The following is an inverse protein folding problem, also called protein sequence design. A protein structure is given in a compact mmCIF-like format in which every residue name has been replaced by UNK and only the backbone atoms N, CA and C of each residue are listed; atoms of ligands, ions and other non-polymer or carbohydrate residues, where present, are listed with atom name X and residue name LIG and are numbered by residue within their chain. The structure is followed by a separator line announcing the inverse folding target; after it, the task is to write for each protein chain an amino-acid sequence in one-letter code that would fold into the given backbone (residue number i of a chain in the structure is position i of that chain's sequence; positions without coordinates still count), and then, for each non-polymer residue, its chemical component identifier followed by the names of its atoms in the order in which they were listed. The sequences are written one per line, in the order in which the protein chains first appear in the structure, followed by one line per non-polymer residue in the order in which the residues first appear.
data_IF_987538448175
#
_entry.id   IF_987538448175
#
_cell.length_a   1.000
_cell.length_b   1.000
_cell.length_c   1.000
_cell.angle_alpha   90.00
_cell.angle_beta   90.00
_cell.angle_gamma   90.00
#
_symmetry.space_group_name_H-M   'P 1'
#
loop_
_entity.id
_entity.type
_entity.pdbx_description
1 polymer ?
#
# COMPACT_ATOMS: atom_id res chain seq x y z
N UNK A 1 -11.24 17.25 -5.67
CA UNK A 1 -12.05 16.60 -4.35
C UNK A 1 -12.18 14.84 -4.86
N UNK A 2 -12.44 14.45 -5.38
CA UNK A 2 -12.48 12.77 -6.14
C UNK A 2 -10.93 12.55 -5.30
N UNK A 3 -10.23 12.27 -6.08
CA UNK A 3 -8.44 12.39 -5.53
C UNK A 3 -8.45 12.21 -4.09
N UNK A 4 -8.45 12.94 -3.17
CA UNK A 4 -8.21 13.07 -1.68
C UNK A 4 -9.66 12.36 -1.35
N UNK A 5 -10.37 12.12 -1.92
CA UNK A 5 -11.67 10.96 -0.92
C UNK A 5 -10.96 8.92 -1.39
N UNK A 6 -10.29 9.41 -2.16
CA UNK A 6 -9.82 8.15 -2.84
C UNK A 6 -8.44 7.51 -1.67
N UNK A 7 -7.84 8.71 -1.61
CA UNK A 7 -6.65 8.69 -0.67
C UNK A 7 -7.33 8.21 0.86
N UNK A 8 -8.02 8.89 1.38
CA UNK A 8 -8.79 9.07 2.63
C UNK A 8 -9.36 7.41 2.40
N UNK A 9 -10.05 6.80 1.61
CA UNK A 9 -10.31 5.69 1.64
C UNK A 9 -9.49 4.55 1.48
N UNK A 10 -8.50 5.30 0.88
CA UNK A 10 -7.26 4.11 1.04
C UNK A 10 -6.42 3.58 2.24
N UNK A 11 -6.74 4.81 2.83
CA UNK A 11 -6.04 5.08 4.57
C UNK A 11 -6.83 4.05 4.99
N UNK A 12 -7.88 4.49 5.15
CA UNK A 12 -9.19 3.71 6.15
C UNK A 12 -8.83 2.50 5.75
N UNK A 13 -8.81 2.16 4.45
CA UNK A 13 -8.83 0.23 4.40
C UNK A 13 -7.50 0.12 4.65
N UNK A 14 -6.57 0.50 4.46
CA UNK A 14 -4.66 0.09 5.24
C UNK A 14 -4.87 0.33 6.28
N UNK A 15 -5.33 1.12 7.27
CA UNK A 15 -5.54 1.20 8.70
C UNK A 15 -6.85 -0.51 9.53
N UNK A 16 -7.97 -0.13 8.75
CA UNK A 16 -8.36 -1.93 9.30
C UNK A 16 -7.73 -3.02 8.53
N UNK A 17 -7.06 -2.75 7.54
CA UNK A 17 -6.09 -4.11 7.32
C UNK A 17 -5.02 -4.43 8.41
N UNK A 18 -4.23 -3.26 9.06
CA UNK A 18 -3.28 -2.78 9.82
C UNK A 18 -3.55 -3.50 11.32
N UNK A 19 -5.00 -3.74 11.80
CA UNK A 19 -5.74 -4.09 12.97
C UNK A 19 -6.51 -5.59 12.61
N UNK A 20 -6.47 -6.03 11.26
CA UNK A 20 -6.89 -7.46 11.49
C UNK A 20 -5.90 -8.28 11.13
N UNK A 21 -4.91 -7.75 9.89
CA UNK A 21 -3.74 -8.45 9.71
C UNK A 21 -2.56 -9.27 10.51
N UNK A 22 -2.71 -9.77 11.02
CA UNK A 22 -1.43 -10.19 12.32
C UNK A 22 -0.23 -10.96 11.10
N UNK A 23 0.68 -10.47 11.19
CA UNK A 23 2.43 -10.13 10.64
C UNK A 23 3.39 -11.18 11.27
N UNK A 24 4.08 -12.27 10.88
CA UNK A 24 4.95 -12.86 10.87
C UNK A 24 6.05 -11.73 11.41
N UNK A 25 6.44 -11.85 12.45
CA UNK A 25 7.36 -11.54 12.78
C UNK A 25 8.94 -11.59 12.40
N UNK A 26 9.56 -12.51 11.83
CA UNK A 26 10.32 -13.23 10.84
C UNK A 26 10.40 -12.73 10.01
N UNK A 27 9.45 -12.34 8.33
CA UNK A 27 9.22 -11.61 7.98
C UNK A 27 9.69 -9.84 7.91
N UNK A 28 9.31 -8.90 9.49
CA UNK A 28 9.77 -8.10 9.68
C UNK A 28 11.01 -7.90 9.53
N UNK A 29 11.84 -8.52 10.25
CA UNK A 29 13.19 -8.58 10.84
C UNK A 29 13.86 -8.57 9.79
N UNK A 30 13.40 -9.42 8.63
CA UNK A 30 14.12 -9.40 7.76
C UNK A 30 13.85 -8.34 6.30
N UNK A 31 12.93 -7.62 6.56
CA UNK A 31 12.63 -6.42 6.06
C UNK A 31 11.79 -6.65 4.60
N UNK A 32 11.12 -7.78 4.57
CA UNK A 32 10.26 -8.32 3.54
C UNK A 32 9.03 -7.69 3.56
N UNK A 33 8.45 -7.14 4.36
CA UNK A 33 7.10 -6.29 4.09
C UNK A 33 7.08 -4.91 3.58
N UNK A 34 8.56 -4.29 3.81
CA UNK A 34 8.77 -3.20 3.13
C UNK A 34 8.99 -3.35 1.42
N UNK A 35 9.37 -4.63 0.93
CA UNK A 35 9.68 -5.10 -0.49
C UNK A 35 8.07 -5.72 -0.96
N UNK A 36 7.21 -6.15 -0.06
CA UNK A 36 5.82 -6.49 -0.43
C UNK A 36 5.11 -5.25 -0.46
N UNK A 37 5.27 -4.80 0.03
CA UNK A 37 4.24 -3.09 0.00
C UNK A 37 4.69 -2.88 -1.35
N UNK A 38 6.09 -2.61 -1.41
CA UNK A 38 6.22 -1.35 -2.77
C UNK A 38 6.23 -2.34 -3.72
N UNK A 39 6.58 -3.41 -4.32
CA UNK A 39 5.73 -4.26 -5.06
C UNK A 39 4.48 -4.24 -5.37
N UNK A 40 3.08 -4.10 -4.40
CA UNK A 40 1.67 -4.00 -4.44
C UNK A 40 1.74 -2.84 -5.09
N UNK A 41 2.03 -2.07 -4.29
CA UNK A 41 1.52 -0.13 -4.98
C UNK A 41 1.69 -0.18 -6.58
N UNK A 42 3.86 -0.37 -6.47
CA UNK A 42 4.15 -0.37 -7.92
C UNK A 42 3.49 -1.18 -8.78
N UNK A 43 2.83 -2.42 -8.53
CA UNK A 43 2.12 -2.79 -9.67
C UNK A 43 0.75 -2.43 -9.93
N UNK A 44 0.12 -2.64 -8.70
CA UNK A 44 -1.40 -1.50 -8.84
C UNK A 44 -0.70 -0.19 -9.55
N UNK A 45 0.15 0.89 -9.33
CA UNK A 45 -0.06 1.71 -10.35
C UNK A 45 0.30 1.95 -11.58
N UNK A 46 1.21 0.92 -12.17
CA UNK A 46 1.15 0.57 -13.58
C UNK A 46 -0.01 0.02 -13.93
N UNK A 47 -0.51 -1.01 -13.01
CA UNK A 47 -1.95 -1.76 -14.03
C UNK A 47 -2.86 -0.97 -13.89
N UNK A 48 -3.32 0.69 -13.01
CA UNK A 48 -3.85 1.54 -13.24
C UNK A 48 -4.14 2.24 -14.29
N UNK A 49 -2.52 2.16 -14.77
CA UNK A 49 -1.66 3.46 -16.14
C UNK A 49 -2.43 2.82 -17.22
N UNK A 50 -2.31 1.13 -17.65
CA UNK A 50 -2.46 0.59 -18.45
C UNK A 50 -4.01 0.29 -18.39
N UNK A 51 -4.75 0.44 -17.72
CA UNK A 51 -6.06 -0.13 -17.47
C UNK A 51 -6.97 0.93 -18.05
N UNK A 52 -6.38 1.93 -17.60
CA UNK A 52 -7.16 3.42 -17.66
C UNK A 52 -7.02 3.72 -19.28
N UNK A 53 -5.98 3.20 -20.01
CA UNK A 53 -5.71 3.39 -21.50
C UNK A 53 -6.58 2.42 -21.84
N UNK A 54 -6.38 1.30 -21.94
CA UNK A 54 -7.13 0.21 -22.28
C UNK A 54 -8.97 0.01 -22.12
N UNK A 55 -9.62 0.52 -20.93
CA UNK A 55 -10.52 0.55 -20.71
C UNK A 55 -11.37 2.21 -20.64
N UNK A 56 -10.68 3.49 -21.31
CA UNK A 56 -11.49 4.46 -21.60
C UNK A 56 -12.77 4.42 -21.91
N UNK A 57 -13.54 4.04 -22.74
CA UNK A 57 -14.78 4.04 -22.81
C UNK A 57 -15.10 2.53 -22.11
N UNK A 58 -14.84 2.30 -20.92
CA UNK A 58 -15.94 1.15 -20.34
C UNK A 58 -16.10 1.69 -18.63
N UNK A 59 -16.31 2.65 -18.28
CA UNK A 59 -16.45 3.65 -17.21
C UNK A 59 -16.87 2.43 -15.70
N UNK A 60 -18.01 1.47 -16.61
CA UNK A 60 -17.95 0.25 -15.10
C UNK A 60 -17.11 -0.15 -15.24
N UNK A 61 -16.13 -0.80 -16.11
CA UNK A 61 -15.44 -1.25 -15.08
C UNK A 61 -14.09 -0.30 -14.56
N UNK A 62 -13.82 0.45 -14.88
CA UNK A 62 -13.10 1.90 -14.54
C UNK A 62 -13.10 1.98 -12.76
N UNK A 63 -14.65 1.93 -12.52
CA UNK A 63 -15.09 2.52 -11.16
C UNK A 63 -14.73 0.52 -10.31
N UNK A 64 -14.95 -0.68 -11.01
CA UNK A 64 -14.26 -1.33 -10.53
C UNK A 64 -12.86 -1.62 -9.79
N UNK A 65 -12.17 -1.44 -11.11
CA UNK A 65 -10.58 -1.37 -11.05
C UNK A 65 -10.07 -0.04 -9.93
N UNK A 66 -10.83 1.05 -10.07
CA UNK A 66 -10.13 2.06 -8.45
C UNK A 66 -10.34 1.15 -7.35
N UNK A 67 -12.04 0.66 -7.34
CA UNK A 67 -11.96 -0.15 -5.80
C UNK A 67 -11.29 -1.23 -5.87
N UNK A 68 -10.93 -1.56 -6.39
CA UNK A 68 -9.71 -3.01 -6.67
C UNK A 68 -8.32 -2.07 -5.80
N UNK A 69 -8.21 -1.27 -6.95
CA UNK A 69 -6.81 -0.35 -6.18
C UNK A 69 -6.89 0.19 -5.06
N UNK A 70 -7.62 0.60 -4.31
CA UNK A 70 -8.15 0.93 -3.40
C UNK A 70 -7.43 0.09 -2.43
N UNK A 71 -8.17 -1.79 -2.63
CA UNK A 71 -8.21 -2.20 -1.52
C UNK A 71 -6.33 -2.63 -1.67
N UNK A 72 -6.09 -2.75 -2.78
CA UNK A 72 -4.52 -3.17 -2.92
C UNK A 72 -3.65 -2.30 -2.46
N UNK A 73 -3.65 -1.13 -2.61
CA UNK A 73 -2.72 0.00 -2.55
C UNK A 73 -3.15 -0.25 -0.66
N UNK A 74 -4.15 -0.39 -0.32
CA UNK A 74 -4.01 -0.23 1.01
C UNK A 74 -3.58 -1.42 1.83
N UNK A 75 -3.58 -2.52 1.51
CA UNK A 75 -2.70 -3.81 1.49
C UNK A 75 -1.24 -3.48 1.51
N UNK A 76 -0.85 -2.73 0.47
CA UNK A 76 0.10 -2.33 0.03
C UNK A 76 1.05 -1.08 1.14
N UNK A 77 0.35 -0.51 1.30
CA UNK A 77 0.53 0.91 2.74
C UNK A 77 0.37 0.30 3.94
N UNK A 78 -0.54 -0.93 4.43
CA UNK A 78 -0.25 -1.52 5.75
C UNK A 78 0.98 -2.27 5.84
N UNK A 79 1.38 -2.88 5.24
CA UNK A 79 2.22 -3.65 5.11
C UNK A 79 3.84 -2.64 5.25
N UNK A 80 4.37 -1.82 4.21
CA UNK A 80 5.29 -0.59 4.55
C UNK A 80 4.77 -0.02 5.90
N UNK A 81 3.32 0.14 6.42
CA UNK A 81 3.76 1.44 7.27
C UNK A 81 4.00 0.07 9.11
N UNK A 82 3.50 -1.23 9.25
CA UNK A 82 3.84 -2.40 9.82
C UNK A 82 5.89 -2.15 9.98
N UNK A 83 6.10 -2.46 8.88
CA UNK A 83 7.72 -2.36 8.60
C UNK A 83 8.51 -1.60 9.67
N UNK A 84 7.58 0.13 9.05
CA UNK A 84 8.16 1.56 9.38
C UNK A 84 7.81 1.31 10.65
N UNK A 85 7.20 0.95 11.32
CA UNK A 85 6.63 0.86 12.74
C UNK A 85 7.82 -0.01 13.31
N UNK A 86 7.81 -1.54 13.15
CA UNK A 86 8.79 -2.05 13.38
C UNK A 86 9.91 -1.68 13.76
N UNK A 87 10.44 -0.76 12.01
CA UNK A 87 12.00 -0.35 12.00
C UNK A 87 12.35 0.50 12.97
N UNK A 88 11.36 1.31 13.41
CA UNK A 88 11.32 2.71 14.46
C UNK A 88 11.19 1.81 16.05
N UNK A 89 10.58 0.58 15.82
CA UNK A 89 10.49 0.54 17.66
C UNK A 89 12.30 -0.66 18.08
N UNK A 90 12.96 -0.53 16.73
CA UNK A 90 13.84 -1.38 16.65
C UNK A 90 15.16 -0.50 16.82
N UNK A 91 15.35 0.33 16.32
CA UNK A 91 15.65 1.92 15.51
C UNK A 91 16.53 0.90 14.75
N UNK A 92 16.05 0.05 13.64
CA UNK A 92 16.44 -0.40 12.38
C UNK A 92 16.40 0.56 11.34
N UNK A 93 15.44 1.86 11.09
CA UNK A 93 15.36 2.93 10.72
C UNK A 93 16.99 3.72 10.37
N UNK A 94 17.32 3.79 9.62
CA UNK A 94 18.38 4.03 8.56
C UNK A 94 18.78 5.75 9.61
N UNK A 95 19.79 5.64 10.04
CA UNK A 95 20.06 6.96 10.88
C UNK A 95 19.81 7.88 10.27
N UNK A 96 19.07 9.09 10.57
CA UNK A 96 19.34 10.29 10.63
C UNK A 96 20.94 10.31 11.87
N UNK A 97 21.50 9.37 11.21
CA UNK A 97 22.77 9.98 11.99
C UNK A 97 23.59 10.71 11.08
N UNK A 98 22.99 12.26 10.97
CA UNK A 98 24.01 13.60 10.63
C UNK A 98 25.15 13.18 11.29
N UNK A 99 25.93 12.91 10.18
CA UNK A 99 27.60 12.92 10.49
C UNK A 99 27.64 14.36 11.45
#
# INVERSE_FOLDING_TARGET
MISVLIWITTGIVAYLCYKTFNIEQEKLENGKYDIYGFGIVAISLIGMYVLRTVLTDRIDLQVIFILISIVINGIGIMFMTKQFVYDYHHNKLPPFHRK
#
